data_IF_032547297824
#
_entry.id   IF_032547297824
#
_cell.length_a   1.000
_cell.length_b   1.000
_cell.length_c   1.000
_cell.angle_alpha   90.00
_cell.angle_beta   90.00
_cell.angle_gamma   90.00
#
_symmetry.space_group_name_H-M   'P 1'
#
loop_
_entity.id
_entity.type
_entity.pdbx_description
1 polymer ?
#
# COMPACT_ATOMS: atom_id res chain seq x y z
N UNK A 1 -18.29 -16.40 -23.41
CA UNK A 1 -18.43 -14.88 -22.17
C UNK A 1 -17.96 -13.99 -23.15
N UNK A 2 -19.06 -12.91 -23.46
CA UNK A 2 -18.67 -11.76 -23.96
C UNK A 2 -18.13 -10.28 -23.47
N UNK A 3 -16.98 -10.32 -23.44
CA UNK A 3 -15.90 -9.49 -22.78
C UNK A 3 -16.42 -8.47 -23.01
N UNK A 4 -16.94 -7.11 -21.91
CA UNK A 4 -17.50 -6.17 -22.06
C UNK A 4 -16.69 -4.94 -22.87
N UNK A 5 -16.74 -4.23 -24.02
CA UNK A 5 -16.07 -3.59 -24.95
C UNK A 5 -15.83 -1.93 -23.86
N UNK A 6 -16.89 -1.55 -23.23
CA UNK A 6 -16.82 -0.59 -22.03
C UNK A 6 -15.41 -0.56 -21.11
N UNK A 7 -15.07 -2.05 -20.56
CA UNK A 7 -13.86 -2.21 -20.02
C UNK A 7 -12.55 -1.68 -20.86
N UNK A 8 -12.80 -2.62 -21.86
CA UNK A 8 -11.47 -2.20 -23.20
C UNK A 8 -11.48 -0.43 -23.48
N UNK A 9 -12.13 -0.11 -23.54
CA UNK A 9 -12.07 1.28 -23.85
C UNK A 9 -11.95 2.69 -22.44
N UNK A 10 -12.35 2.18 -21.23
CA UNK A 10 -11.33 2.39 -20.10
C UNK A 10 -10.15 2.11 -19.69
N UNK A 11 -9.83 1.15 -20.07
CA UNK A 11 -8.23 0.43 -20.34
C UNK A 11 -7.22 1.19 -21.11
N UNK A 12 -7.76 1.53 -22.20
CA UNK A 12 -6.78 2.68 -23.28
C UNK A 12 -6.50 3.66 -22.86
N UNK A 13 -7.70 4.35 -22.12
CA UNK A 13 -7.71 5.72 -21.62
C UNK A 13 -6.86 5.49 -20.51
N UNK A 14 -6.41 4.67 -19.51
CA UNK A 14 -5.78 4.66 -18.54
C UNK A 14 -4.53 4.51 -18.95
N UNK A 15 -3.94 3.50 -19.85
CA UNK A 15 -2.81 3.41 -20.42
C UNK A 15 -2.07 4.58 -21.31
N UNK A 16 -3.32 5.29 -21.83
CA UNK A 16 -2.76 6.50 -21.94
C UNK A 16 -2.49 7.54 -21.15
N UNK A 17 -2.83 7.45 -20.29
CA UNK A 17 -2.68 8.75 -18.85
C UNK A 17 -1.45 8.15 -18.44
N UNK A 18 -1.21 6.78 -18.42
CA UNK A 18 0.07 5.85 -17.74
C UNK A 18 1.01 6.48 -18.12
N UNK A 19 1.22 6.90 -19.73
CA UNK A 19 2.84 7.48 -21.04
C UNK A 19 2.62 8.98 -20.17
N UNK A 20 1.87 9.44 -19.62
CA UNK A 20 1.91 10.97 -19.64
C UNK A 20 3.20 11.07 -18.65
N UNK A 21 3.94 12.58 -18.35
CA UNK A 21 5.18 12.77 -17.17
C UNK A 21 4.90 13.03 -16.22
N UNK A 22 3.51 13.22 -15.59
CA UNK A 22 2.69 13.38 -14.49
C UNK A 22 2.21 12.34 -13.87
N UNK A 23 2.41 11.06 -14.49
CA UNK A 23 1.91 9.97 -14.16
C UNK A 23 3.51 9.33 -13.56
N UNK A 24 4.81 9.76 -14.57
CA UNK A 24 5.78 9.26 -13.75
C UNK A 24 5.92 9.65 -12.63
N UNK A 25 5.28 11.39 -12.79
CA UNK A 25 6.16 12.03 -11.15
C UNK A 25 5.13 10.96 -10.19
N UNK A 26 3.69 11.47 -10.72
CA UNK A 26 3.48 10.42 -9.33
C UNK A 26 3.59 9.38 -8.80
N UNK A 27 4.14 8.40 -9.43
CA UNK A 27 4.71 7.01 -9.51
C UNK A 27 5.99 7.26 -8.43
N UNK A 28 6.61 8.38 -8.80
CA UNK A 28 7.77 8.52 -7.58
C UNK A 28 7.35 9.12 -6.67
N UNK A 29 6.11 9.90 -6.58
CA UNK A 29 5.90 10.42 -5.60
C UNK A 29 5.18 9.13 -4.08
N UNK A 30 4.30 8.33 -4.89
CA UNK A 30 4.27 7.01 -4.36
C UNK A 30 5.29 6.21 -3.12
N UNK A 31 6.74 5.86 -4.43
CA UNK A 31 7.47 5.11 -3.54
C UNK A 31 8.08 6.27 -2.50
N UNK A 32 8.26 7.12 -2.50
CA UNK A 32 8.49 8.52 -1.28
C UNK A 32 7.83 8.54 -0.38
N UNK A 33 6.36 8.48 -0.72
CA UNK A 33 5.42 8.28 0.59
C UNK A 33 5.66 6.84 1.18
N UNK A 34 5.72 5.86 0.59
CA UNK A 34 5.67 4.72 0.95
C UNK A 34 7.43 4.96 1.90
N UNK A 35 8.48 5.00 1.77
CA UNK A 35 9.76 5.48 2.15
C UNK A 35 9.01 6.26 3.84
N UNK A 36 8.85 7.20 3.47
CA UNK A 36 8.35 8.20 4.81
C UNK A 36 7.61 7.62 5.55
N UNK A 37 6.06 6.87 5.19
CA UNK A 37 5.48 5.47 6.22
C UNK A 37 6.43 4.84 6.86
N UNK A 38 6.97 4.04 6.33
CA UNK A 38 8.46 2.95 6.63
C UNK A 38 8.88 3.61 7.68
N UNK A 39 9.50 4.39 7.49
CA UNK A 39 10.39 5.50 8.23
C UNK A 39 9.77 6.08 9.75
N UNK A 40 8.41 6.80 9.62
CA UNK A 40 8.21 6.96 10.67
C UNK A 40 7.70 5.84 11.39
N UNK A 41 6.97 4.73 11.12
CA UNK A 41 6.63 3.52 11.52
C UNK A 41 7.92 2.83 11.78
N UNK A 42 8.88 3.03 11.94
CA UNK A 42 9.99 2.23 12.21
C UNK A 42 10.39 3.27 13.72
N UNK A 43 10.61 4.54 13.74
CA UNK A 43 10.87 5.96 14.89
C UNK A 43 9.57 5.54 15.67
N UNK A 44 8.31 5.15 15.24
CA UNK A 44 7.27 4.49 16.41
C UNK A 44 7.33 3.31 16.99
N UNK A 45 8.65 2.59 16.37
CA UNK A 45 9.17 1.09 17.19
C UNK A 45 8.12 0.39 16.64
N UNK A 46 7.75 0.28 15.83
CA UNK A 46 7.68 -0.77 14.48
C UNK A 46 7.96 -1.10 13.92
N UNK A 47 8.69 -2.92 13.73
CA UNK A 47 9.02 -3.96 12.75
C UNK A 47 8.66 -3.81 11.61
N UNK A 48 9.21 -3.28 10.57
CA UNK A 48 8.84 -3.44 9.26
C UNK A 48 9.87 -4.96 8.46
N UNK A 49 8.98 -5.71 8.02
CA UNK A 49 9.55 -6.77 7.35
C UNK A 49 10.43 -6.37 5.78
N UNK A 50 11.78 -6.88 6.32
CA UNK A 50 12.74 -6.70 4.85
C UNK A 50 13.37 -5.29 5.72
N UNK A 51 12.71 -4.69 6.74
CA UNK A 51 13.74 -3.45 7.30
C UNK A 51 13.14 -1.58 6.46
N UNK A 52 12.22 -2.12 5.01
CA UNK A 52 11.76 -1.30 4.45
C UNK A 52 11.07 -1.52 2.81
N UNK A 53 10.90 -0.84 2.26
CA UNK A 53 9.97 -1.12 1.16
C UNK A 53 10.70 -0.18 0.15
N UNK A 54 10.79 -1.13 -1.71
CA UNK A 54 11.12 -0.13 -2.87
C UNK A 54 9.97 -0.14 -3.52
N UNK A 55 9.01 -0.69 -2.82
CA UNK A 55 7.65 -0.34 -3.82
C UNK A 55 6.52 0.38 -3.03
N UNK A 56 5.14 0.17 -3.39
CA UNK A 56 4.42 1.34 -2.96
C UNK A 56 3.55 0.66 -1.89
N UNK A 57 3.85 -0.60 -1.01
CA UNK A 57 3.59 -1.36 0.17
C UNK A 57 5.06 -1.38 1.51
N UNK A 58 4.24 -2.07 2.70
CA UNK A 58 5.34 -2.41 3.87
C UNK A 58 4.26 -3.05 4.86
N UNK A 59 5.27 -3.97 4.95
CA UNK A 59 4.47 -4.70 5.61
C UNK A 59 4.65 -5.21 7.23
N UNK A 60 3.75 -5.24 8.41
CA UNK A 60 4.29 -4.80 9.43
C UNK A 60 4.05 -6.12 10.58
N UNK A 61 5.30 -5.64 11.01
CA UNK A 61 5.33 -7.29 12.21
C UNK A 61 4.88 -6.43 13.32
N UNK A 62 3.25 -6.48 13.93
CA UNK A 62 2.53 -6.98 15.11
C UNK A 62 2.82 -7.54 16.08
N UNK A 63 4.11 -8.24 15.70
CA UNK A 63 4.23 -9.31 17.14
C UNK A 63 5.70 -8.68 18.01
N UNK A 64 5.87 -7.97 18.05
CA UNK A 64 6.82 -6.93 19.31
C UNK A 64 5.62 -6.07 19.84
N UNK A 65 4.61 -5.98 19.64
CA UNK A 65 3.23 -5.18 19.83
C UNK A 65 2.25 -5.78 20.93
N UNK A 66 2.53 -7.04 20.92
CA UNK A 66 1.46 -8.02 21.99
C UNK A 66 0.06 -7.61 21.02
N UNK A 67 0.03 -7.90 20.20
CA UNK A 67 -1.48 -7.83 19.15
C UNK A 67 -1.05 -8.64 17.63
N UNK A 68 -2.34 -8.71 16.95
CA UNK A 68 -2.13 -9.97 15.98
C UNK A 68 -2.95 -8.41 14.55
N UNK A 69 -2.69 -8.76 13.25
CA UNK A 69 -3.17 -8.27 12.35
C UNK A 69 -4.67 -8.15 12.41
N UNK A 70 -5.53 -9.34 12.77
CA UNK A 70 -6.58 -9.36 12.71
C UNK A 70 -7.56 -8.12 13.79
N UNK A 71 -6.66 -8.04 15.03
CA UNK A 71 -7.75 -7.55 16.23
C UNK A 71 -7.34 -5.70 15.73
N UNK A 72 -5.72 -5.46 15.08
CA UNK A 72 -5.28 -4.41 14.81
C UNK A 72 -6.62 -3.75 13.37
N UNK A 73 -6.56 -4.72 12.42
CA UNK A 73 -7.10 -4.15 11.44
C UNK A 73 -8.42 -3.48 12.26
N UNK A 74 -9.20 -4.34 12.52
CA UNK A 74 -10.39 -4.07 12.86
C UNK A 74 -11.07 -2.69 13.65
N UNK A 75 -9.93 -2.04 14.27
CA UNK A 75 -10.04 -1.10 15.15
C UNK A 75 -9.43 -0.15 14.19
N UNK A 76 -8.60 -0.04 13.08
CA UNK A 76 -8.66 0.39 12.01
C UNK A 76 -9.61 0.76 10.91
N UNK A 77 -10.34 -0.09 11.06
CA UNK A 77 -11.70 -0.18 10.52
C UNK A 77 -12.57 1.14 11.06
N UNK A 78 -12.66 0.81 12.29
CA UNK A 78 -13.37 1.51 12.92
C UNK A 78 -13.27 3.22 13.13
N UNK A 79 -11.85 3.36 12.86
CA UNK A 79 -11.07 4.40 13.05
C UNK A 79 -11.08 4.98 11.61
N UNK A 80 -12.01 4.56 10.72
CA UNK A 80 -12.12 4.42 8.90
C UNK A 80 -10.54 4.72 8.46
N UNK A 81 -9.79 3.85 8.87
CA UNK A 81 -8.38 3.53 7.85
C UNK A 81 -8.12 2.13 7.55
N UNK A 82 -8.91 2.03 6.37
CA UNK A 82 -8.44 0.94 5.61
C UNK A 82 -7.04 -0.07 5.10
N UNK A 83 -7.36 -1.16 5.88
CA UNK A 83 -5.64 -1.67 6.15
C UNK A 83 -6.09 -2.97 6.27
N UNK A 84 -5.60 -4.45 5.31
CA UNK A 84 -5.45 -5.72 5.63
C UNK A 84 -4.87 -6.45 6.05
N UNK A 85 -5.01 -7.87 6.91
CA UNK A 85 -4.19 -8.27 7.84
C UNK A 85 -3.29 -9.45 6.66
N UNK A 86 -2.21 -9.44 7.06
CA UNK A 86 -1.27 -10.54 6.12
C UNK A 86 -0.39 -11.05 6.72
N UNK A 87 -0.21 -12.21 6.65
CA UNK A 87 0.78 -13.25 7.38
C UNK A 87 2.38 -12.51 6.99
N UNK A 88 3.02 -12.75 8.09
CA UNK A 88 4.72 -12.53 8.50
C UNK A 88 5.29 -13.37 8.72
N UNK A 89 6.59 -13.75 7.98
CA UNK A 89 7.76 -14.87 8.40
C UNK A 89 7.96 -14.89 9.62
#
# INVERSE_FOLDING_TARGET
MSVPVSLWTGVAVTLKQAMTPEFKLYQKQVVANCKALSTALVDFGYKIVTGGSDNHLILVDLRKQDTDGGRAEKVLEKCAIACNKNTCP
#
